data_IF_065926473786
#
_entry.id   IF_065926473786
#
_cell.length_a   1.000
_cell.length_b   1.000
_cell.length_c   1.000
_cell.angle_alpha   90.00
_cell.angle_beta   90.00
_cell.angle_gamma   90.00
#
_symmetry.space_group_name_H-M   'P 1'
#
loop_
_entity.id
_entity.type
_entity.pdbx_description
1 polymer ?
#
# COMPACT_ATOMS: atom_id res chain seq x y z
N UNK A 1 -35.80 -4.26 11.53
CA UNK A 1 -35.37 -3.36 10.13
C UNK A 1 -34.46 -3.14 10.34
N UNK A 2 -33.95 -2.28 11.40
CA UNK A 2 -32.53 -1.26 11.68
C UNK A 2 -31.53 -2.25 11.94
N UNK A 3 -31.14 -3.40 12.56
CA UNK A 3 -30.35 -4.10 12.64
C UNK A 3 -30.01 -4.12 11.09
N UNK A 4 -30.48 -4.83 9.97
CA UNK A 4 -29.93 -5.09 8.67
C UNK A 4 -29.43 -3.78 7.88
N UNK A 5 -30.09 -2.73 8.49
CA UNK A 5 -29.61 -1.10 7.99
C UNK A 5 -28.10 -1.18 8.63
N UNK A 6 -27.63 -1.53 9.54
CA UNK A 6 -26.92 -1.33 10.34
C UNK A 6 -25.35 -2.00 9.33
N UNK A 7 -25.99 -3.26 9.45
CA UNK A 7 -25.00 -4.40 8.45
C UNK A 7 -24.94 -4.08 7.17
N UNK A 8 -25.69 -3.95 6.30
CA UNK A 8 -25.37 -3.10 5.06
C UNK A 8 -24.46 -1.92 5.57
N UNK A 9 -24.56 -1.28 5.73
CA UNK A 9 -23.93 0.17 6.39
C UNK A 9 -22.83 -0.37 6.48
N UNK A 10 -22.28 -0.92 7.56
CA UNK A 10 -21.18 -1.44 7.83
C UNK A 10 -20.64 -2.37 6.34
N UNK A 11 -20.99 -2.88 5.66
CA UNK A 11 -20.54 -3.63 4.93
C UNK A 11 -19.62 -2.97 3.59
N UNK A 12 -20.73 -1.77 3.47
CA UNK A 12 -20.61 -0.44 2.41
C UNK A 12 -19.00 0.34 3.02
N UNK A 13 -18.93 -0.01 4.19
CA UNK A 13 -17.38 0.93 4.35
C UNK A 13 -16.48 0.17 4.68
N UNK A 14 -16.60 -1.24 4.86
CA UNK A 14 -16.06 -2.40 4.76
C UNK A 14 -15.16 -2.03 3.07
N UNK A 15 -16.33 -2.13 2.41
CA UNK A 15 -15.83 -2.05 0.83
C UNK A 15 -15.12 -1.01 0.89
N UNK A 16 -15.36 0.22 1.14
CA UNK A 16 -15.11 1.44 1.19
C UNK A 16 -13.73 1.43 1.04
N UNK A 17 -13.38 0.99 2.78
CA UNK A 17 -11.44 0.95 3.32
C UNK A 17 -11.13 0.11 2.41
N UNK A 18 -11.36 -1.10 1.79
CA UNK A 18 -10.87 -2.00 1.40
C UNK A 18 -10.12 -1.35 0.07
N UNK A 19 -11.34 -0.74 -0.90
CA UNK A 19 -10.85 0.19 -2.34
C UNK A 19 -10.22 1.16 -1.84
N UNK A 20 -9.48 1.98 -1.00
CA UNK A 20 -9.12 3.04 -0.51
C UNK A 20 -7.84 2.72 -0.43
N UNK A 21 -7.74 1.47 0.76
CA UNK A 21 -5.92 0.90 0.67
C UNK A 21 -5.37 0.42 -0.36
N UNK A 22 -6.22 -0.43 -1.35
CA UNK A 22 -5.63 -0.78 -2.23
C UNK A 22 -5.54 0.23 -4.03
N UNK A 23 -6.10 0.65 -3.59
CA UNK A 23 -5.73 2.39 -4.70
C UNK A 23 -4.63 2.78 -3.94
N UNK A 24 -4.49 2.92 -2.56
CA UNK A 24 -2.79 3.43 -2.39
C UNK A 24 -1.46 2.41 -2.38
N UNK A 25 -2.02 1.00 -2.08
CA UNK A 25 -1.49 0.14 -2.59
C UNK A 25 -0.93 -0.05 -4.24
N UNK A 26 -1.42 0.35 -5.14
CA UNK A 26 -1.85 0.07 -6.27
C UNK A 26 -0.56 1.72 -6.55
N UNK A 27 -0.50 2.89 -6.04
CA UNK A 27 -0.08 3.73 -5.97
C UNK A 27 1.36 3.64 -5.62
N UNK A 28 1.96 3.13 -4.38
CA UNK A 28 2.98 2.62 -3.77
C UNK A 28 3.51 1.69 -4.71
N UNK A 29 3.18 0.49 -4.91
CA UNK A 29 3.38 -0.15 -5.96
C UNK A 29 4.39 -0.08 -7.51
N UNK A 30 3.54 1.35 -8.14
CA UNK A 30 3.64 2.20 -9.29
C UNK A 30 4.90 2.97 -8.60
N UNK A 31 5.22 3.32 -8.04
CA UNK A 31 5.87 4.49 -7.53
C UNK A 31 7.22 3.32 -7.26
N UNK A 32 7.34 2.19 -6.54
CA UNK A 32 8.56 0.99 -6.45
C UNK A 32 8.73 0.68 -7.71
N UNK A 33 8.06 0.20 -8.45
CA UNK A 33 8.13 -0.38 -9.67
C UNK A 33 8.67 0.91 -10.53
N UNK A 34 8.42 1.91 -10.72
CA UNK A 34 9.00 3.15 -11.06
C UNK A 34 10.68 3.32 -10.99
N UNK A 35 11.25 3.25 -8.95
CA UNK A 35 12.47 2.83 -9.11
C UNK A 35 13.34 1.84 -9.53
N UNK A 36 12.57 0.53 -9.34
CA UNK A 36 13.34 -0.21 -9.62
C UNK A 36 13.39 -0.56 -11.61
N UNK A 37 12.79 0.02 -12.35
CA UNK A 37 13.21 0.29 -13.75
C UNK A 37 14.06 1.25 -13.88
N UNK A 38 14.46 2.37 -13.25
CA UNK A 38 15.46 3.25 -13.20
C UNK A 38 17.23 2.73 -13.50
N UNK A 39 17.29 1.47 -13.53
CA UNK A 39 18.37 0.36 -13.50
C UNK A 39 18.76 0.32 -12.21
N UNK A 40 19.93 -0.22 -12.24
CA UNK A 40 21.05 -0.65 -11.35
C UNK A 40 21.82 0.99 -10.78
N UNK A 41 21.27 1.25 -9.05
CA UNK A 41 22.05 2.53 -8.49
C UNK A 41 23.78 1.95 -8.69
N UNK A 42 23.80 0.70 -8.51
CA UNK A 42 25.76 0.19 -8.39
C UNK A 42 25.95 0.35 -9.64
N UNK A 43 26.81 1.12 -9.89
CA UNK A 43 26.97 2.17 -11.45
C UNK A 43 26.42 3.04 -11.86
N UNK A 44 25.86 3.73 -11.30
CA UNK A 44 25.47 5.02 -11.77
C UNK A 44 26.66 6.04 -11.37
N UNK A 45 27.11 7.17 -12.40
CA UNK A 45 27.69 8.24 -12.21
C UNK A 45 27.19 9.26 -10.88
N UNK A 46 26.23 8.80 -10.40
CA UNK A 46 25.29 9.98 -9.02
C UNK A 46 26.46 9.22 -7.99
N UNK A 47 26.28 10.90 -7.07
CA UNK A 47 26.67 11.19 -5.67
C UNK A 47 26.58 10.02 -4.64
N UNK A 48 27.14 9.67 -3.86
CA UNK A 48 27.20 8.38 -2.95
C UNK A 48 25.85 8.79 -2.07
N UNK A 49 25.65 10.01 -1.73
CA UNK A 49 24.71 10.03 -0.80
C UNK A 49 23.45 10.05 -1.27
N UNK A 50 23.56 11.05 -3.12
CA UNK A 50 22.08 10.57 -3.90
C UNK A 50 21.65 9.08 -3.80
N UNK A 51 23.03 8.47 -4.14
CA UNK A 51 22.89 6.43 -4.10
C UNK A 51 21.93 6.44 -2.82
N UNK A 52 22.42 6.49 -1.43
CA UNK A 52 21.94 6.44 -0.28
C UNK A 52 20.35 6.64 -0.31
N UNK A 53 20.25 7.91 -0.56
CA UNK A 53 18.51 8.76 -0.42
C UNK A 53 17.68 7.86 -1.08
N UNK A 54 18.37 7.31 -2.58
CA UNK A 54 17.44 6.57 -3.44
C UNK A 54 16.92 5.07 -2.66
N UNK A 55 18.36 4.46 -2.00
CA UNK A 55 18.20 3.52 -1.44
C UNK A 55 17.02 3.27 -0.13
N UNK A 56 16.96 4.43 0.88
CA UNK A 56 16.51 5.05 2.01
C UNK A 56 14.85 4.76 1.06
N UNK A 57 14.84 5.79 -0.34
CA UNK A 57 13.30 5.99 -0.59
C UNK A 57 12.49 4.33 -1.02
N UNK A 58 13.49 3.60 -1.64
CA UNK A 58 12.94 2.62 -1.82
C UNK A 58 12.21 1.48 -0.22
N UNK A 59 13.38 1.85 0.29
CA UNK A 59 12.76 0.75 1.03
C UNK A 59 11.41 1.70 2.15
N UNK A 60 11.24 2.76 2.14
CA UNK A 60 10.51 3.35 2.56
C UNK A 60 8.84 2.70 1.90
N UNK A 61 9.04 2.93 0.40
CA UNK A 61 7.68 2.82 -0.42
C UNK A 61 7.66 0.91 0.11
N UNK A 62 8.61 0.04 0.24
CA UNK A 62 8.19 -1.36 0.31
C UNK A 62 7.72 -1.78 1.75
N UNK A 63 8.07 -0.76 3.22
CA UNK A 63 7.51 -0.46 4.42
C UNK A 63 6.13 -0.04 4.42
N UNK A 64 5.73 0.65 3.44
CA UNK A 64 4.49 1.59 2.94
C UNK A 64 3.30 0.32 2.13
N UNK A 65 3.83 -0.64 1.30
CA UNK A 65 3.36 -1.15 0.80
C UNK A 65 3.08 -2.51 1.64
N UNK A 66 3.95 -2.93 2.49
CA UNK A 66 3.36 -4.00 3.49
C UNK A 66 2.83 -3.76 4.71
N UNK A 67 2.84 -2.35 5.00
CA UNK A 67 1.72 -1.90 5.76
C UNK A 67 0.13 -1.79 5.35
N UNK A 68 0.44 -1.70 4.03
CA UNK A 68 -1.04 -1.65 3.51
C UNK A 68 -1.91 -2.88 3.64
N UNK A 69 -1.05 -3.39 3.02
CA UNK A 69 -0.98 -4.93 2.44
C UNK A 69 -1.41 -5.32 4.43
N UNK A 70 -1.19 -5.20 5.40
CA UNK A 70 -1.78 -5.50 6.47
C UNK A 70 -2.39 -4.67 7.15
N UNK A 71 -2.87 -3.99 6.27
CA UNK A 71 -4.10 -2.88 6.53
C UNK A 71 -5.40 -3.73 6.01
N UNK A 72 -4.89 -3.82 4.94
CA UNK A 72 -6.14 -4.59 4.06
C UNK A 72 -6.31 -6.26 4.45
N UNK A 73 -5.27 -6.64 4.93
CA UNK A 73 -5.50 -8.17 5.53
C UNK A 73 -6.28 -7.98 7.23
N UNK A 74 -6.25 -7.28 8.12
CA UNK A 74 -6.77 -6.65 9.09
C UNK A 74 -8.27 -6.51 8.61
N UNK A 75 -8.53 -5.61 7.83
CA UNK A 75 -9.90 -5.07 7.74
C UNK A 75 -10.76 -6.40 6.79
N UNK A 76 -10.00 -7.07 6.26
CA UNK A 76 -11.18 -8.33 5.67
C UNK A 76 -11.16 -9.04 6.57
N UNK A 77 -10.84 -9.24 8.15
CA UNK A 77 -10.49 -10.64 9.05
C UNK A 77 -11.14 -10.08 10.01
N UNK A 78 -11.20 -8.80 10.57
CA UNK A 78 -12.19 -8.05 11.49
C UNK A 78 -14.01 -8.05 10.86
N UNK A 79 -14.22 -8.56 9.80
CA UNK A 79 -15.33 -8.73 9.06
C UNK A 79 -15.40 -9.89 8.31
N UNK A 80 -15.18 -11.52 8.94
CA UNK A 80 -15.53 -12.63 7.90
C UNK A 80 -16.58 -12.74 7.29
N UNK A 81 -17.61 -12.06 7.26
CA UNK A 81 -19.01 -12.49 6.73
C UNK A 81 -20.06 -11.26 6.30
N UNK A 82 -20.00 -9.61 5.63
CA UNK A 82 -20.37 -9.05 5.76
C UNK A 82 -21.25 -8.87 4.20
#
# INVERSE_FOLDING_TARGET
MAASETLQFMAKVKSGLIDYFTERLDIENSALETYNKLGPIQGSELPDDVKRMREIQAILLRDRVNELNKHIAVIKRIFPDA
#
